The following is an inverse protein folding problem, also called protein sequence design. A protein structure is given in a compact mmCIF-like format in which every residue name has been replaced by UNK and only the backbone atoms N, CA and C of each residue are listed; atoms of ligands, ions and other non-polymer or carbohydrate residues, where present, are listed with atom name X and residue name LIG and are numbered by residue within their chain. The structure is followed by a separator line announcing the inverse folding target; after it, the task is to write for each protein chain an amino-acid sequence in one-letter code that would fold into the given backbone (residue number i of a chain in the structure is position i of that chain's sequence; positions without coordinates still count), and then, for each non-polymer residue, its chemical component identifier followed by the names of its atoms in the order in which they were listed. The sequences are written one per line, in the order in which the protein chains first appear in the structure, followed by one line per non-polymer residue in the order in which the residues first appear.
data_IF_608217982811
#
_entry.id   IF_608217982811
#
_cell.length_a   1.000
_cell.length_b   1.000
_cell.length_c   1.000
_cell.angle_alpha   90.00
_cell.angle_beta   90.00
_cell.angle_gamma   90.00
#
_symmetry.space_group_name_H-M   'P 1'
#
loop_
_entity.id
_entity.type
_entity.pdbx_description
1 polymer ?
#
# COMPACT_ATOMS: atom_id res chain seq x y z
N UNK A 1 17.14 17.73 -26.78
CA UNK A 1 18.44 17.15 -26.60
C UNK A 1 18.92 16.23 -27.94
N UNK A 2 20.17 16.78 -28.62
CA UNK A 2 20.20 16.16 -29.60
C UNK A 2 20.41 14.64 -29.38
N UNK A 3 20.76 13.90 -30.54
CA UNK A 3 20.72 12.28 -30.66
C UNK A 3 21.90 11.70 -29.92
N UNK A 4 23.00 12.45 -29.97
CA UNK A 4 24.28 12.53 -29.75
C UNK A 4 24.52 12.55 -27.78
N UNK A 5 24.02 13.34 -27.61
CA UNK A 5 23.61 14.01 -25.94
C UNK A 5 22.84 12.83 -25.54
N UNK A 6 21.73 12.28 -26.18
CA UNK A 6 21.13 11.35 -25.99
C UNK A 6 21.42 9.85 -25.70
N UNK A 7 22.32 9.25 -26.56
CA UNK A 7 23.74 8.16 -26.53
C UNK A 7 24.42 8.23 -25.74
N UNK A 8 25.01 9.62 -25.47
CA UNK A 8 26.06 10.00 -24.34
C UNK A 8 24.80 9.70 -22.69
N UNK A 9 24.15 9.98 -22.85
CA UNK A 9 22.68 10.29 -21.44
C UNK A 9 22.98 8.88 -21.18
N UNK A 10 22.40 7.72 -22.14
CA UNK A 10 22.06 6.45 -21.96
C UNK A 10 23.08 5.86 -21.44
N UNK A 11 23.84 5.70 -22.02
CA UNK A 11 25.26 5.39 -21.71
C UNK A 11 25.85 5.47 -20.51
N UNK A 12 26.17 6.57 -19.94
CA UNK A 12 26.29 7.36 -18.42
C UNK A 12 25.39 6.74 -17.56
N UNK A 13 23.90 6.56 -17.97
CA UNK A 13 23.06 5.67 -16.87
C UNK A 13 23.37 4.52 -16.43
N UNK A 14 23.83 3.62 -18.00
CA UNK A 14 23.80 2.42 -17.76
C UNK A 14 25.20 2.23 -17.36
N UNK A 15 26.08 2.81 -17.62
CA UNK A 15 27.19 2.69 -16.63
C UNK A 15 27.14 3.43 -15.49
N UNK A 16 26.20 3.62 -14.75
CA UNK A 16 26.42 3.53 -13.45
C UNK A 16 25.48 3.14 -12.37
N UNK A 17 24.57 1.98 -13.68
CA UNK A 17 23.66 0.77 -12.81
C UNK A 17 24.34 -0.05 -13.02
N UNK A 18 25.30 -0.64 -13.84
CA UNK A 18 26.51 -1.53 -13.66
C UNK A 18 27.21 -1.55 -12.86
N UNK A 19 27.47 -0.42 -12.19
CA UNK A 19 28.24 -0.03 -11.16
C UNK A 19 27.28 0.33 -9.73
N UNK A 20 26.64 -0.42 -9.85
CA UNK A 20 25.28 -0.12 -8.22
C UNK A 20 25.45 1.48 -8.16
N UNK A 21 25.73 2.55 -8.63
CA UNK A 21 25.62 3.77 -8.49
C UNK A 21 24.32 4.55 -8.97
N UNK A 22 23.47 3.64 -7.88
CA UNK A 22 21.63 4.06 -7.97
C UNK A 22 21.73 5.62 -7.58
N UNK A 23 21.99 6.14 -6.65
CA UNK A 23 22.01 7.65 -6.55
C UNK A 23 22.68 8.36 -7.65
N UNK A 24 23.91 8.20 -8.01
CA UNK A 24 24.02 9.06 -9.33
C UNK A 24 23.67 8.63 -10.40
N UNK A 25 22.76 7.45 -10.95
CA UNK A 25 22.34 7.54 -11.84
C UNK A 25 20.96 7.96 -12.16
N UNK A 26 20.43 7.98 -10.26
CA UNK A 26 19.01 8.69 -10.43
C UNK A 26 18.91 9.88 -10.49
N UNK A 27 20.28 10.86 -9.65
CA UNK A 27 20.37 12.43 -10.31
C UNK A 27 21.04 12.66 -11.76
N UNK A 28 21.29 11.68 -12.34
CA UNK A 28 21.29 11.72 -13.57
C UNK A 28 19.96 12.06 -14.84
N UNK A 29 19.23 10.81 -14.55
CA UNK A 29 18.03 10.96 -14.83
C UNK A 29 17.39 12.09 -14.25
N UNK A 30 16.91 12.39 -13.35
CA UNK A 30 16.51 13.54 -12.57
C UNK A 30 17.03 15.27 -13.14
N UNK A 31 18.05 15.30 -13.80
CA UNK A 31 18.76 16.65 -14.47
C UNK A 31 18.29 16.61 -16.08
N UNK A 32 17.32 15.70 -16.26
CA UNK A 32 17.16 14.89 -17.80
C UNK A 32 15.31 14.98 -17.72
N UNK A 33 14.64 14.92 -16.95
CA UNK A 33 13.37 14.73 -16.96
C UNK A 33 12.24 15.61 -17.62
N UNK A 34 12.90 16.33 -17.61
CA UNK A 34 12.18 17.40 -18.38
C UNK A 34 11.91 17.74 -19.94
N UNK A 35 13.29 16.38 -20.28
CA UNK A 35 13.93 16.24 -21.95
C UNK A 35 12.66 15.06 -22.53
N UNK A 36 11.69 15.60 -23.08
CA UNK A 36 10.85 14.07 -23.50
C UNK A 36 11.33 13.00 -24.20
N UNK A 37 12.16 13.38 -25.03
CA UNK A 37 13.32 11.95 -25.32
C UNK A 37 14.12 11.12 -24.77
N UNK A 38 14.22 11.45 -23.39
CA UNK A 38 14.48 10.91 -22.41
C UNK A 38 13.51 9.48 -21.53
N UNK A 39 11.92 10.30 -22.02
CA UNK A 39 10.93 9.82 -21.51
C UNK A 39 10.72 7.97 -21.85
N UNK A 40 11.22 7.97 -22.92
CA UNK A 40 10.84 6.23 -23.74
C UNK A 40 12.30 5.12 -22.89
N UNK A 41 13.27 5.69 -22.11
CA UNK A 41 14.25 5.15 -21.66
C UNK A 41 13.89 4.95 -19.95
N UNK A 42 13.15 5.68 -19.57
CA UNK A 42 12.78 5.67 -18.21
C UNK A 42 12.55 4.12 -17.45
N UNK A 43 11.37 3.34 -17.72
CA UNK A 43 10.82 2.12 -17.57
C UNK A 43 12.06 1.04 -17.34
N UNK A 44 12.93 1.37 -18.79
CA UNK A 44 14.23 0.40 -18.87
C UNK A 44 15.43 0.78 -17.81
N UNK A 45 15.35 1.83 -17.58
CA UNK A 45 16.18 2.11 -16.29
C UNK A 45 15.58 2.01 -14.75
N UNK A 46 14.12 2.15 -14.97
CA UNK A 46 13.56 1.71 -13.69
C UNK A 46 13.91 0.12 -13.42
N UNK A 47 13.43 -0.25 -14.36
CA UNK A 47 13.80 -2.13 -14.35
C UNK A 47 15.11 -2.63 -14.03
N UNK A 48 16.29 -1.82 -13.80
CA UNK A 48 17.64 -2.00 -13.46
C UNK A 48 17.71 -1.63 -11.68
N UNK A 49 17.02 -0.40 -11.28
CA UNK A 49 17.04 0.19 -10.18
C UNK A 49 16.97 -0.55 -9.03
N UNK A 50 17.78 -0.90 -8.18
CA UNK A 50 17.41 -1.27 -6.60
C UNK A 50 18.00 0.23 -5.63
N UNK A 51 16.51 0.10 -5.00
CA UNK A 51 16.16 1.00 -4.16
C UNK A 51 16.61 1.03 -2.91
N UNK A 52 17.70 1.28 -2.84
CA UNK A 52 18.32 0.47 -1.25
C UNK A 52 18.18 1.90 -0.09
N UNK A 53 18.37 2.62 -0.58
CA UNK A 53 18.51 4.06 0.41
C UNK A 53 16.80 5.06 0.18
N UNK A 54 16.70 5.73 1.50
CA UNK A 54 15.66 6.82 1.47
C UNK A 54 15.54 8.00 0.36
N UNK A 55 16.90 8.47 -0.18
CA UNK A 55 17.49 9.17 -0.92
C UNK A 55 16.84 8.52 -2.06
N UNK A 56 17.19 6.98 -2.86
CA UNK A 56 16.91 6.80 -3.42
C UNK A 56 15.44 6.68 -3.65
N UNK A 57 14.63 6.33 -3.09
CA UNK A 57 12.97 6.30 -2.95
C UNK A 57 12.92 7.79 -3.34
N UNK A 58 13.06 8.88 -2.68
CA UNK A 58 12.79 10.30 -3.18
C UNK A 58 12.84 10.97 -4.08
N UNK A 59 14.27 10.68 -4.68
CA UNK A 59 14.48 10.68 -6.33
C UNK A 59 13.70 10.16 -6.96
N UNK A 60 13.60 8.81 -6.91
CA UNK A 60 12.70 8.17 -8.06
C UNK A 60 11.17 8.35 -8.09
N UNK A 61 10.62 8.94 -6.54
CA UNK A 61 9.25 9.30 -6.69
C UNK A 61 9.09 10.69 -7.50
N UNK A 62 10.64 11.78 -7.39
CA UNK A 62 10.88 13.36 -8.24
C UNK A 62 10.66 13.03 -9.49
N UNK A 63 11.36 12.15 -10.06
CA UNK A 63 11.58 11.34 -11.32
C UNK A 63 10.16 11.33 -11.96
N UNK A 64 9.36 10.19 -11.30
CA UNK A 64 7.90 10.11 -11.86
C UNK A 64 7.13 10.63 -12.17
N UNK A 65 6.93 12.15 -10.58
CA UNK A 65 6.14 12.99 -10.78
C UNK A 65 6.48 14.25 -11.90
N UNK A 66 7.24 14.40 -12.14
CA UNK A 66 8.13 15.45 -12.71
C UNK A 66 8.06 15.00 -14.16
N UNK A 67 8.29 13.68 -14.88
CA UNK A 67 7.59 13.07 -15.60
C UNK A 67 6.13 12.53 -16.43
N UNK A 68 5.55 13.14 -15.47
CA UNK A 68 3.81 12.50 -15.59
C UNK A 68 4.18 10.80 -15.94
N UNK A 69 5.03 9.72 -15.43
CA UNK A 69 5.06 8.44 -16.05
C UNK A 69 4.48 7.85 -14.75
N UNK A 70 3.40 7.52 -14.16
CA UNK A 70 2.38 7.22 -12.93
C UNK A 70 2.61 5.28 -13.16
N UNK A 71 2.53 5.18 -14.55
CA UNK A 71 3.10 3.77 -14.78
C UNK A 71 4.35 3.40 -14.29
N UNK A 72 5.29 4.56 -14.21
CA UNK A 72 6.66 3.50 -13.49
C UNK A 72 6.21 3.03 -11.83
N UNK A 73 5.75 3.44 -11.50
CA UNK A 73 5.40 3.06 -9.86
C UNK A 73 4.99 1.64 -10.01
N UNK A 74 4.28 1.06 -11.17
CA UNK A 74 4.29 -0.40 -11.06
C UNK A 74 5.47 -1.25 -11.38
N UNK A 75 6.13 -0.72 -12.47
CA UNK A 75 7.67 -0.89 -12.68
C UNK A 75 8.30 -1.65 -10.89
N UNK A 76 8.22 -0.31 -10.38
CA UNK A 76 8.97 -0.33 -9.14
C UNK A 76 8.64 -1.19 -7.98
N UNK A 77 7.28 -1.46 -8.43
CA UNK A 77 6.12 -2.24 -7.25
C UNK A 77 6.66 -4.12 -7.81
N UNK A 78 6.82 -4.48 -8.92
CA UNK A 78 7.36 -5.36 -9.19
C UNK A 78 8.37 -5.83 -8.80
N UNK A 79 9.54 -5.44 -8.75
CA UNK A 79 10.67 -5.64 -8.24
C UNK A 79 10.71 -5.84 -6.44
N UNK A 80 10.05 -4.78 -5.74
CA UNK A 80 9.75 -4.88 -4.66
C UNK A 80 8.18 -4.59 -3.89
N UNK A 81 7.85 -5.53 -3.58
CA UNK A 81 6.18 -5.66 -3.75
C UNK A 81 6.00 -5.25 -1.71
N UNK A 82 7.45 -5.49 -1.09
CA UNK A 82 7.10 -5.50 0.22
C UNK A 82 7.38 -4.12 0.74
N UNK A 83 8.11 -3.00 0.05
CA UNK A 83 8.32 -1.89 -0.07
C UNK A 83 7.16 -0.97 0.61
N UNK A 84 7.02 -0.65 1.60
CA UNK A 84 5.94 0.35 2.58
C UNK A 84 5.52 1.21 1.68
N UNK A 85 6.73 2.01 1.20
CA UNK A 85 7.01 3.31 0.40
C UNK A 85 6.21 3.12 -0.85
N UNK A 86 6.49 2.12 -1.96
CA UNK A 86 6.15 1.64 -3.12
C UNK A 86 4.59 1.49 -3.27
N UNK A 87 4.71 0.26 -2.24
CA UNK A 87 3.18 0.14 -2.17
C UNK A 87 2.26 1.13 -1.76
N UNK A 88 2.54 2.02 -0.82
CA UNK A 88 1.95 3.68 -0.52
C UNK A 88 1.90 4.58 -1.93
N UNK A 89 2.80 4.78 -2.43
CA UNK A 89 2.35 5.60 -3.62
C UNK A 89 1.70 4.69 -4.59
N UNK A 90 1.95 3.46 -4.53
CA UNK A 90 1.34 3.19 -5.55
C UNK A 90 -0.33 3.14 -5.45
N UNK A 91 -1.22 3.23 -4.53
CA UNK A 91 -1.77 3.04 -3.86
C UNK A 91 -2.53 4.57 -3.63
N UNK A 92 -1.62 5.74 -3.59
CA UNK A 92 -1.52 7.23 -3.47
C UNK A 92 -2.73 7.64 -5.20
N UNK A 93 -1.50 6.80 -5.92
CA UNK A 93 -2.02 6.97 -7.59
C UNK A 93 -3.48 6.20 -8.14
N UNK A 94 -3.86 4.86 -7.30
CA UNK A 94 -4.97 4.17 -7.56
C UNK A 94 -6.24 5.01 -7.09
N UNK A 95 -6.67 5.75 -8.64
CA UNK A 95 -7.91 6.45 -9.09
C UNK A 95 -9.05 5.14 -9.07
N UNK A 96 -8.77 4.45 -9.23
CA UNK A 96 -10.14 2.90 -9.35
C UNK A 96 -10.59 2.75 -8.08
N UNK A 97 -9.07 2.56 -7.08
CA UNK A 97 -8.80 1.99 -5.91
C UNK A 97 -9.37 0.45 -6.16
N UNK A 98 -8.76 0.11 -6.78
CA UNK A 98 -8.31 -1.52 -6.66
C UNK A 98 -7.72 -2.08 -5.89
N UNK A 99 -6.96 -1.32 -5.14
CA UNK A 99 -5.70 -1.96 -4.44
C UNK A 99 -5.91 -1.13 -2.88
N UNK A 100 -6.99 -1.86 -2.28
CA UNK A 100 -7.78 -1.49 -0.91
C UNK A 100 -6.90 -2.46 -0.13
N UNK A 101 -6.97 -3.41 -0.30
CA UNK A 101 -6.42 -4.54 0.34
C UNK A 101 -4.31 -4.46 0.58
N UNK A 102 -4.08 -4.08 -0.87
CA UNK A 102 -2.73 -3.67 -0.56
C UNK A 102 -2.52 -1.99 0.49
N UNK A 103 -3.33 -1.17 0.18
CA UNK A 103 -3.25 -0.05 0.90
C UNK A 103 -3.15 -0.19 2.18
N UNK A 104 -3.67 -1.57 2.84
CA UNK A 104 -3.65 -1.78 4.22
C UNK A 104 -2.22 -2.09 4.72
N UNK A 105 -0.98 -2.30 3.61
CA UNK A 105 0.21 -2.62 4.04
C UNK A 105 1.01 -1.59 3.70
N UNK A 106 0.96 -0.38 3.63
CA UNK A 106 1.29 0.97 3.55
C UNK A 106 1.50 1.23 4.80
N UNK A 107 2.90 2.11 5.06
CA UNK A 107 3.22 2.53 6.27
C UNK A 107 3.06 3.45 6.56
N UNK A 108 2.07 4.52 6.27
CA UNK A 108 1.22 5.52 6.25
C UNK A 108 -0.08 5.54 5.98
N UNK A 109 -0.44 6.28 6.05
CA UNK A 109 -2.40 5.96 5.67
C UNK A 109 -2.53 6.51 4.77
N UNK A 110 -3.39 6.01 3.35
CA UNK A 110 -3.17 6.25 1.86
C UNK A 110 -4.83 7.51 2.28
N UNK A 111 -4.10 8.15 1.71
CA UNK A 111 -5.62 9.60 2.07
C UNK A 111 -6.69 9.84 1.01
N UNK A 112 -6.47 8.96 -0.35
CA UNK A 112 -7.33 9.21 -1.33
C UNK A 112 -8.50 7.72 -0.76
N UNK A 113 -7.95 6.65 -0.39
CA UNK A 113 -8.85 5.82 0.45
C UNK A 113 -9.72 6.10 1.56
N UNK A 114 -9.14 7.18 2.72
CA UNK A 114 -9.77 7.56 3.53
C UNK A 114 -10.62 8.44 3.14
N UNK A 115 -10.57 9.41 1.75
CA UNK A 115 -11.49 10.24 1.28
C UNK A 115 -12.83 9.17 0.54
N UNK A 116 -12.55 8.54 -0.38
CA UNK A 116 -14.09 7.94 -0.81
C UNK A 116 -13.90 6.61 -0.33
N UNK A 117 -13.54 5.88 0.26
CA UNK A 117 -13.43 4.30 0.41
C UNK A 117 -13.33 3.74 1.75
N UNK A 118 -13.51 4.82 2.74
CA UNK A 118 -12.72 4.61 4.02
C UNK A 118 -13.26 3.18 5.12
N UNK A 119 -14.54 2.61 4.79
CA UNK A 119 -15.29 1.66 5.16
C UNK A 119 -14.57 0.64 4.61
N UNK A 120 -14.33 0.03 3.55
CA UNK A 120 -14.06 -1.36 3.19
C UNK A 120 -11.90 -0.56 3.64
N UNK A 121 -11.58 0.16 3.67
CA UNK A 121 -10.25 0.62 3.94
C UNK A 121 -10.07 0.35 4.89
N UNK A 122 -10.63 0.92 6.30
CA UNK A 122 -10.66 0.29 7.92
C UNK A 122 -10.80 -0.85 7.89
N UNK A 123 -12.19 -1.72 7.65
CA UNK A 123 -12.00 -3.12 7.60
C UNK A 123 -11.14 -4.09 7.09
N UNK A 124 -10.29 -3.64 5.64
CA UNK A 124 -8.94 -4.39 5.32
C UNK A 124 -7.91 -4.08 6.56
N UNK A 125 -7.49 -2.80 7.26
CA UNK A 125 -6.97 -2.36 7.89
C UNK A 125 -6.72 -3.35 9.33
N UNK A 126 -8.19 -3.49 9.63
CA UNK A 126 -8.39 -4.21 10.97
C UNK A 126 -8.31 -6.20 10.76
N UNK A 127 -8.55 -6.17 9.24
CA UNK A 127 -8.36 -7.32 9.12
C UNK A 127 -6.32 -7.85 9.33
N UNK A 128 -5.84 -7.01 8.29
CA UNK A 128 -3.99 -6.73 8.62
C UNK A 128 -3.55 -6.52 9.81
N UNK A 129 -4.77 -5.95 11.47
CA UNK A 129 -3.80 -5.57 11.88
C UNK A 129 -3.19 -4.64 12.07
N UNK A 130 -3.29 -3.51 11.46
CA UNK A 130 -2.74 -2.48 11.15
C UNK A 130 -3.57 -1.15 12.16
N UNK A 131 -3.53 -1.20 13.51
CA UNK A 131 -4.54 -0.69 14.57
C UNK A 131 -4.18 0.96 14.91
N UNK A 132 -3.01 0.88 14.89
CA UNK A 132 -2.46 2.54 14.58
C UNK A 132 -3.39 3.44 13.40
N UNK A 133 -3.28 2.59 11.95
CA UNK A 133 -4.42 3.58 11.28
C UNK A 133 -5.59 3.25 11.52
N UNK A 134 -6.23 2.62 11.52
CA UNK A 134 -7.57 2.53 12.04
C UNK A 134 -8.06 3.84 12.99
N UNK A 135 -6.91 4.06 14.13
CA UNK A 135 -7.06 5.11 14.47
C UNK A 135 -7.45 6.19 14.04
N UNK A 136 -6.30 6.84 13.17
CA UNK A 136 -6.47 7.58 12.32
C UNK A 136 -7.89 8.15 11.09
N UNK A 137 -8.20 6.76 10.61
CA UNK A 137 -9.32 6.76 10.02
C UNK A 137 -10.69 6.84 10.38
N UNK A 138 -10.93 6.56 12.21
CA UNK A 138 -11.72 6.86 12.95
C UNK A 138 -11.84 8.31 13.20
N UNK A 139 -10.56 9.08 13.40
CA UNK A 139 -10.34 10.03 14.09
C UNK A 139 -10.87 11.16 12.57
N UNK A 140 -10.65 10.88 11.68
CA UNK A 140 -11.60 11.52 10.48
C UNK A 140 -12.80 11.26 10.56
N UNK A 141 -12.92 10.44 10.33
CA UNK A 141 -14.37 10.28 9.77
C UNK A 141 -15.75 9.69 11.37
N UNK A 142 -15.46 9.93 12.36
CA UNK A 142 -16.31 9.26 13.74
C UNK A 142 -17.25 8.66 13.70
N UNK A 143 -16.98 7.64 12.59
CA UNK A 143 -18.04 6.55 12.15
C UNK A 143 -18.20 6.14 13.81
N UNK A 144 -19.60 6.20 14.40
CA UNK A 144 -20.24 5.19 15.55
C UNK A 144 -20.18 3.87 15.56
N UNK A 145 -20.14 2.84 14.18
CA UNK A 145 -20.39 1.76 13.30
C UNK A 145 -18.88 1.35 13.70
N UNK A 146 -17.93 1.92 12.97
CA UNK A 146 -16.62 1.44 12.66
C UNK A 146 -16.19 1.54 14.10
N UNK A 147 -16.15 2.25 15.25
CA UNK A 147 -15.56 2.60 16.41
C UNK A 147 -16.31 1.26 17.33
N UNK A 148 -16.79 1.25 16.88
CA UNK A 148 -17.42 0.16 18.09
C UNK A 148 -17.01 -0.94 17.55
N UNK A 149 -16.74 -1.02 16.52
CA UNK A 149 -16.49 -2.86 15.72
C UNK A 149 -14.53 -2.63 16.08
N UNK A 150 -14.04 -1.44 16.14
CA UNK A 150 -13.09 -1.17 16.48
C UNK A 150 -12.85 -1.76 17.90
N UNK A 151 -13.31 -1.24 18.80
CA UNK A 151 -13.59 -1.31 20.43
C UNK A 151 -13.76 -3.02 20.98
N UNK A 152 -14.52 -3.58 19.61
CA UNK A 152 -15.52 -5.01 20.32
C UNK A 152 -14.19 -5.95 19.72
N UNK A 153 -13.14 -5.60 18.64
CA UNK A 153 -12.40 -6.72 18.21
C UNK A 153 -11.02 -6.20 19.15
N UNK A 154 -10.54 -4.88 19.57
CA UNK A 154 -9.42 -4.56 20.20
C UNK A 154 -9.64 -5.35 21.75
N UNK A 155 -10.75 -5.30 22.12
CA UNK A 155 -10.82 -6.12 23.31
C UNK A 155 -11.60 -7.57 23.39
N UNK A 156 -11.14 -8.18 22.41
CA UNK A 156 -11.53 -9.81 21.92
C UNK A 156 -12.87 -9.94 22.85
N UNK A 157 -14.00 -9.07 22.41
CA UNK A 157 -15.41 -9.31 22.72
C UNK A 157 -15.93 -9.99 21.02
N UNK A 158 -16.14 -11.11 21.30
CA UNK A 158 -16.73 -11.74 20.36
C UNK A 158 -18.48 -11.24 20.23
N UNK A 159 -18.81 -11.64 21.12
CA UNK A 159 -20.62 -11.01 21.56
C UNK A 159 -20.44 -9.54 21.14
N UNK A 160 -20.19 -8.99 21.27
CA UNK A 160 -20.00 -7.65 20.94
C UNK A 160 -19.91 -7.11 19.62
N UNK A 161 -19.00 -7.67 19.04
CA UNK A 161 -18.89 -7.83 17.56
C UNK A 161 -19.86 -8.23 16.84
N UNK A 162 -20.81 -9.57 17.28
CA UNK A 162 -22.16 -10.31 16.73
C UNK A 162 -23.27 -8.97 17.08
N UNK A 163 -23.17 -8.57 18.20
CA UNK A 163 -24.20 -7.47 18.14
C UNK A 163 -24.16 -6.18 17.40
N UNK A 164 -22.90 -5.82 17.50
CA UNK A 164 -22.86 -4.59 16.31
C UNK A 164 -23.11 -4.74 15.00
N UNK A 165 -22.71 -6.33 13.94
CA UNK A 165 -23.24 -6.69 13.15
C UNK A 165 -25.02 -6.88 12.91
N UNK A 166 -25.55 -6.84 13.91
CA UNK A 166 -26.80 -6.97 13.99
C UNK A 166 -27.51 -6.13 14.09
N UNK A 167 -26.86 -4.80 15.01
CA UNK A 167 -27.53 -3.46 15.02
C UNK A 167 -27.32 -2.20 13.42
N UNK A 168 -26.09 -2.68 12.76
CA UNK A 168 -25.51 -2.19 12.01
C UNK A 168 -25.58 -3.12 10.49
N UNK A 169 -26.49 -3.96 10.56
CA UNK A 169 -26.68 -4.82 9.64
C UNK A 169 -26.74 -4.06 8.09
N UNK A 170 -27.88 -3.19 7.96
CA UNK A 170 -28.12 -2.14 7.13
C UNK A 170 -26.78 -1.54 6.53
N UNK A 171 -26.59 -0.51 7.12
CA UNK A 171 -25.17 -0.09 7.06
C UNK A 171 -24.11 -0.29 6.62
N UNK A 172 -24.08 -1.73 7.41
CA UNK A 172 -22.77 -2.79 7.24
C UNK A 172 -23.15 -3.53 5.88
N UNK A 173 -23.94 -3.63 5.00
CA UNK A 173 -24.63 -5.10 4.32
C UNK A 173 -23.38 -5.11 3.09
N UNK A 174 -22.95 -3.66 2.73
CA UNK A 174 -21.84 -3.79 1.29
C UNK A 174 -20.85 -4.52 1.22
N UNK A 175 -20.22 -4.61 3.06
CA UNK A 175 -18.64 -4.88 3.59
C UNK A 175 -18.99 -6.17 4.34
N UNK A 176 -19.63 -6.94 4.17
CA UNK A 176 -20.18 -8.22 4.79
C UNK A 176 -19.33 -9.24 4.68
N UNK A 177 -18.33 -9.03 3.72
CA UNK A 177 -17.33 -10.32 3.69
C UNK A 177 -16.20 -9.89 4.31
N UNK A 178 -15.67 -8.93 4.56
CA UNK A 178 -14.66 -8.15 5.37
C UNK A 178 -14.64 -8.60 7.29
N UNK A 179 -16.28 -8.45 7.03
CA UNK A 179 -17.06 -8.75 8.86
C UNK A 179 -16.65 -10.12 9.17
N UNK A 180 -16.49 -10.80 8.03
CA UNK A 180 -16.71 -12.20 8.31
C UNK A 180 -15.15 -12.56 8.28
N UNK A 181 -14.44 -12.05 7.37
CA UNK A 181 -12.77 -12.06 7.86
C UNK A 181 -12.17 -11.92 9.10
N UNK A 182 -12.80 -10.45 9.41
CA UNK A 182 -12.57 -10.00 11.13
C UNK A 182 -12.36 -11.30 12.24
N UNK A 183 -13.86 -11.88 11.90
CA UNK A 183 -14.44 -12.70 12.82
C UNK A 183 -13.35 -14.31 12.66
N UNK A 184 -12.65 -14.14 11.53
CA UNK A 184 -11.75 -15.37 11.38
C UNK A 184 -10.64 -14.97 12.00
N UNK A 185 -10.15 -13.69 11.32
CA UNK A 185 -8.95 -13.55 12.49
C UNK A 185 -8.22 -13.24 13.79
N UNK A 186 -10.05 -12.83 14.08
CA UNK A 186 -9.50 -12.54 15.22
C UNK A 186 -10.35 -13.11 16.41
N UNK A 187 -11.06 -13.52 16.31
CA UNK A 187 -11.59 -14.69 16.88
C UNK A 187 -11.48 -16.36 16.56
N UNK A 188 -10.44 -17.01 16.37
CA UNK A 188 -10.28 -17.90 15.52
C UNK A 188 -10.79 -19.25 16.48
N UNK A 189 -11.64 -19.80 15.77
CA UNK A 189 -12.23 -20.90 16.78
C UNK A 189 -11.64 -21.77 16.96
N UNK A 190 -11.10 -22.25 18.76
CA UNK A 190 -10.22 -22.66 18.93
C UNK A 190 -10.57 -24.88 18.70
N UNK A 191 -10.03 -24.71 17.65
CA UNK A 191 -9.83 -26.46 17.50
C UNK A 191 -11.08 -26.68 18.85
N UNK A 192 -11.94 -27.62 19.49
CA UNK A 192 -11.96 -28.02 20.26
C UNK A 192 -11.11 -29.66 19.91
N UNK A 193 -10.38 -29.50 21.67
CA UNK A 193 -9.92 -30.37 21.73
C UNK A 193 -10.23 -31.73 22.40
N UNK A 194 -11.12 -32.48 21.49
CA UNK A 194 -11.59 -33.72 22.03
C UNK A 194 -10.34 -34.64 22.66
N UNK A 195 -10.39 -34.53 23.94
CA UNK A 195 -9.71 -35.60 24.17
C UNK A 195 -10.94 -35.98 25.18
N UNK A 196 -11.55 -37.32 25.20
CA UNK A 196 -12.93 -37.40 25.73
C UNK A 196 -12.22 -38.95 26.42
N UNK A 197 -11.38 -39.20 26.98
CA UNK A 197 -10.31 -40.25 26.90
C UNK A 197 -9.34 -40.56 28.32
N UNK A 198 -10.14 -39.61 29.20
CA UNK A 198 -9.95 -39.85 30.44
C UNK A 198 -11.53 -39.90 31.60
N UNK A 199 -12.14 -41.13 30.95
CA UNK A 199 -12.73 -41.97 31.70
C UNK A 199 -11.81 -43.26 32.13
N UNK A 200 -11.29 -43.33 33.12
CA UNK A 200 -10.51 -44.67 34.06
C UNK A 200 -10.75 -44.26 35.30
#
# INVERSE_FOLDING_TARGET
MNYDELQSFKTDVQKLLRHKKQTEALTLIAKHTSTPETHQYLAKFFEQLTLETDQDLILAKNIIKSSSQNKLVDVLYNKNQNSPIIIHWMCELDTEFKRCDLASKAAFPVVNYIKNLYRPYFLSLLIKKALGMCEQVLEVHKDEACDLLYQSVVRCNETALKLIRSKYKEELAEVDEYLEEIQKVWFPKSEQVVDANDLD
#
